data_IF_828360177484
#
_entry.id   IF_828360177484
#
_cell.length_a   1.000
_cell.length_b   1.000
_cell.length_c   1.000
_cell.angle_alpha   90.00
_cell.angle_beta   90.00
_cell.angle_gamma   90.00
#
_symmetry.space_group_name_H-M   'P 1'
#
loop_
_entity.id
_entity.type
_entity.pdbx_description
1 polymer ?
#
# COMPACT_ATOMS: atom_id res chain seq x y z
N UNK A 1 5.63 6.52 -6.56
CA UNK A 1 5.40 7.07 -5.36
C UNK A 1 4.97 8.46 -4.86
N UNK A 2 3.92 8.03 -4.33
CA UNK A 2 2.86 9.21 -3.97
C UNK A 2 3.51 9.43 -2.32
N UNK A 3 3.59 10.15 -1.83
CA UNK A 3 3.52 10.66 -0.34
C UNK A 3 1.85 11.27 -0.01
N UNK A 4 1.43 10.92 1.04
CA UNK A 4 -0.17 11.78 1.34
C UNK A 4 -0.33 12.21 2.82
N UNK A 5 -0.18 13.22 3.30
CA UNK A 5 -0.42 14.20 4.50
C UNK A 5 -1.79 15.03 4.07
N UNK A 6 -1.78 16.14 5.06
CA UNK A 6 -3.09 17.12 5.30
C UNK A 6 -2.66 18.23 4.67
N UNK A 7 -1.54 18.77 4.09
CA UNK A 7 -0.99 19.58 3.46
C UNK A 7 -1.22 19.12 1.57
N UNK A 8 -0.63 17.76 1.86
CA UNK A 8 -1.26 17.48 0.38
C UNK A 8 -1.80 16.30 0.50
N UNK A 9 -2.95 16.04 0.10
CA UNK A 9 -3.68 14.37 0.52
C UNK A 9 -3.33 13.39 -1.25
N UNK A 10 -2.41 14.34 -2.08
CA UNK A 10 -1.70 13.19 -2.97
C UNK A 10 -0.59 13.81 -3.59
N UNK A 11 0.80 13.89 -3.10
CA UNK A 11 1.74 14.40 -3.87
C UNK A 11 2.58 13.35 -4.17
N UNK A 12 2.79 13.48 -5.71
CA UNK A 12 3.33 12.54 -6.66
C UNK A 12 5.08 12.86 -6.17
N UNK A 13 5.78 12.43 -5.18
CA UNK A 13 7.50 12.28 -4.88
C UNK A 13 8.02 11.52 -6.65
N UNK A 14 7.85 10.56 -6.80
CA UNK A 14 8.71 9.53 -8.01
C UNK A 14 7.33 9.22 -9.09
N UNK A 15 7.84 9.67 -10.50
CA UNK A 15 6.26 9.52 -11.48
C UNK A 15 6.66 8.69 -12.24
N UNK A 16 6.52 7.22 -12.23
CA UNK A 16 6.80 6.07 -13.32
C UNK A 16 7.90 5.95 -13.91
N UNK A 17 8.87 6.27 -12.93
CA UNK A 17 10.64 6.01 -13.01
C UNK A 17 11.06 4.70 -12.70
N UNK A 18 11.90 4.23 -13.62
CA UNK A 18 12.88 2.98 -13.18
C UNK A 18 13.06 2.94 -11.80
N UNK A 19 13.16 1.42 -11.06
CA UNK A 19 12.86 1.26 -9.85
C UNK A 19 14.73 1.74 -9.52
N UNK A 20 16.02 1.30 -10.70
CA UNK A 20 16.92 1.51 -10.55
C UNK A 20 17.49 3.12 -10.68
N UNK A 21 16.53 4.12 -10.81
CA UNK A 21 16.47 5.35 -10.70
C UNK A 21 15.69 6.27 -10.08
N UNK A 22 14.96 5.40 -8.46
CA UNK A 22 14.50 5.76 -7.84
C UNK A 22 15.50 6.28 -6.58
N UNK A 23 15.71 7.31 -6.25
CA UNK A 23 16.42 7.55 -5.19
C UNK A 23 16.24 6.69 -3.50
N UNK A 24 17.19 6.42 -2.63
CA UNK A 24 16.74 5.74 -1.52
C UNK A 24 15.97 6.77 -0.45
N UNK A 25 14.78 6.57 -0.10
CA UNK A 25 13.98 6.89 0.56
C UNK A 25 15.09 7.38 2.28
N UNK A 26 15.27 8.70 2.57
CA UNK A 26 15.57 8.84 3.55
C UNK A 26 14.56 10.24 4.48
N UNK A 27 14.90 10.32 5.62
CA UNK A 27 14.23 11.12 6.41
C UNK A 27 14.10 12.73 6.24
N UNK A 28 14.89 12.91 4.95
CA UNK A 28 15.00 13.92 4.30
C UNK A 28 13.88 14.21 3.44
N UNK A 29 13.97 13.15 2.78
CA UNK A 29 13.06 13.36 1.31
C UNK A 29 11.68 12.56 1.39
N UNK A 30 11.41 11.69 2.39
CA UNK A 30 9.97 11.68 2.92
C UNK A 30 9.81 11.85 4.45
N UNK A 31 8.87 12.80 5.00
CA UNK A 31 8.53 13.63 5.73
C UNK A 31 7.09 13.40 6.05
N UNK A 32 6.26 12.70 6.89
CA UNK A 32 5.05 12.69 6.99
C UNK A 32 4.14 13.73 7.60
N UNK A 33 3.53 14.09 7.07
CA UNK A 33 2.90 15.27 8.54
C UNK A 33 1.57 15.47 8.89
N UNK A 34 1.30 15.75 10.57
CA UNK A 34 -0.01 15.41 10.69
C UNK A 34 -0.85 14.34 10.51
N UNK A 35 -2.45 14.57 9.47
CA UNK A 35 -3.30 13.48 9.56
C UNK A 35 -3.24 12.20 7.70
N UNK A 36 -3.67 11.64 8.67
CA UNK A 36 -4.06 10.52 7.12
C UNK A 36 -5.24 10.68 6.86
N UNK A 37 -5.61 11.52 5.43
CA UNK A 37 -6.13 11.65 4.45
C UNK A 37 -6.05 9.92 2.86
N UNK A 38 -6.22 8.92 3.67
CA UNK A 38 -6.44 7.65 3.24
C UNK A 38 -6.92 7.73 2.25
N UNK A 39 -8.58 7.80 2.58
CA UNK A 39 -9.72 7.60 0.94
C UNK A 39 -9.37 8.39 0.38
N UNK A 40 -8.73 9.88 0.29
CA UNK A 40 -8.17 10.34 -1.06
C UNK A 40 -6.88 10.34 -1.66
N UNK A 41 -6.05 9.63 -0.93
CA UNK A 41 -4.75 9.45 -1.04
C UNK A 41 -5.43 8.09 -2.21
N UNK A 42 -6.02 6.78 -1.81
CA UNK A 42 -6.57 6.10 -1.92
C UNK A 42 -7.49 6.28 -3.65
N UNK A 43 -8.03 6.91 -3.63
CA UNK A 43 -9.21 7.64 -4.44
C UNK A 43 -8.16 8.11 -5.45
N UNK A 44 -7.44 9.13 -5.61
CA UNK A 44 -6.69 10.31 -6.46
C UNK A 44 -5.46 9.00 -6.83
N UNK A 45 -4.95 8.15 -6.07
CA UNK A 45 -4.06 7.27 -6.98
C UNK A 45 -4.19 6.10 -7.52
N UNK A 46 -5.70 5.83 -7.79
CA UNK A 46 -6.34 4.92 -8.65
C UNK A 46 -7.09 5.45 -9.64
N UNK A 47 -7.19 6.44 -9.59
CA UNK A 47 -7.52 7.96 -11.01
C UNK A 47 -6.44 8.03 -11.55
N UNK A 48 -5.72 8.27 -11.16
CA UNK A 48 -3.89 9.13 -11.69
C UNK A 48 -3.20 7.88 -12.33
N UNK A 49 -3.29 6.58 -11.72
CA UNK A 49 -2.80 5.14 -12.68
C UNK A 49 -3.68 4.93 -13.34
N UNK A 50 -5.11 5.24 -13.95
CA UNK A 50 -5.53 4.76 -14.34
C UNK A 50 -5.63 5.71 -15.68
N UNK A 51 -5.53 6.63 -15.46
CA UNK A 51 -5.21 7.78 -16.64
C UNK A 51 -4.24 7.81 -17.30
N UNK A 52 -2.82 7.28 -15.96
CA UNK A 52 -1.04 7.08 -16.84
C UNK A 52 -1.37 5.94 -17.63
N UNK A 53 -2.01 5.13 -17.19
CA UNK A 53 -1.84 3.83 -17.95
C UNK A 53 -2.94 3.64 -19.78
N UNK A 54 -3.78 3.89 -19.54
CA UNK A 54 -4.50 4.93 -20.55
C UNK A 54 -4.04 5.30 -21.28
N UNK A 55 -3.26 6.53 -21.03
CA UNK A 55 -2.57 7.44 -21.93
C UNK A 55 -1.19 6.61 -22.67
N UNK A 56 -0.75 5.23 -22.21
CA UNK A 56 0.29 4.47 -22.65
C UNK A 56 0.26 3.74 -23.75
N UNK A 57 0.93 3.65 -24.93
CA UNK A 57 0.94 2.94 -25.93
C UNK A 57 0.88 1.07 -25.43
N UNK A 58 -0.04 0.58 -25.95
CA UNK A 58 -0.22 -0.98 -25.87
C UNK A 58 0.81 -1.32 -25.42
N UNK A 59 2.10 -1.86 -26.44
CA UNK A 59 3.54 -2.32 -26.24
C UNK A 59 4.04 -1.68 -24.68
N UNK A 60 3.84 -0.88 -24.36
CA UNK A 60 4.43 0.14 -23.54
C UNK A 60 3.65 0.02 -21.98
N UNK A 61 2.14 -0.79 -22.06
CA UNK A 61 1.09 -1.07 -20.67
C UNK A 61 1.92 -2.21 -19.89
N UNK A 62 1.97 -2.06 -18.92
CA UNK A 62 2.63 -3.15 -17.70
C UNK A 62 1.63 -3.93 -17.96
N UNK A 63 1.75 -4.94 -18.04
CA UNK A 63 0.63 -6.43 -17.93
C UNK A 63 0.04 -6.62 -16.34
N UNK A 64 0.72 -6.57 -15.43
CA UNK A 64 0.08 -6.57 -13.88
C UNK A 64 0.67 -5.32 -13.27
N UNK A 65 -0.45 -4.34 -12.21
CA UNK A 65 -0.19 -3.78 -11.48
C UNK A 65 -0.16 -4.03 -10.15
N UNK A 66 0.71 -3.45 -9.17
CA UNK A 66 0.43 -3.66 -7.78
C UNK A 66 0.59 -2.30 -7.09
N UNK A 67 -0.79 -1.86 -6.48
CA UNK A 67 -0.96 -0.76 -5.77
C UNK A 67 -0.34 -1.16 -4.04
N UNK A 68 0.82 -0.58 -3.51
CA UNK A 68 1.17 -0.89 -1.82
C UNK A 68 0.40 0.56 -1.11
N UNK A 69 -0.74 0.42 0.20
CA UNK A 69 -0.62 1.04 0.96
C UNK A 69 0.06 1.16 1.93
N UNK A 70 0.83 2.13 2.29
CA UNK A 70 1.46 1.88 3.34
C UNK A 70 1.39 3.29 4.77
N UNK A 71 0.76 2.66 5.65
CA UNK A 71 0.50 3.88 6.94
C UNK A 71 0.71 3.92 7.83
N UNK A 72 0.59 4.71 9.02
CA UNK A 72 1.22 4.15 10.45
C UNK A 72 -0.41 4.82 11.13
N UNK A 73 -0.89 5.31 10.98
CA UNK A 73 -2.43 6.03 11.40
C UNK A 73 -3.88 5.63 10.31
N UNK A 74 -4.80 5.78 11.31
CA UNK A 74 -5.94 5.39 10.66
C UNK A 74 -6.50 6.86 9.63
N UNK A 75 -7.68 6.94 9.19
CA UNK A 75 -8.39 7.68 8.10
C UNK A 75 -9.14 8.73 9.33
N UNK A 76 -8.52 9.94 8.84
CA UNK A 76 -9.19 11.12 9.70
C UNK A 76 -9.40 12.74 9.43
N UNK A 77 -9.19 12.34 7.92
CA UNK A 77 -9.03 13.54 7.08
C UNK A 77 -8.97 14.07 5.88
N UNK A 78 -9.83 12.84 5.05
CA UNK A 78 -10.22 13.08 3.58
C UNK A 78 -11.47 13.26 3.47
N UNK A 79 -11.96 14.23 2.30
CA UNK A 79 -12.42 15.23 1.99
C UNK A 79 -13.65 14.95 0.70
N UNK A 80 -12.84 14.35 -0.66
CA UNK A 80 -13.01 13.98 -2.01
C UNK A 80 -13.84 12.58 -1.72
N UNK A 81 -13.27 11.23 -0.87
CA UNK A 81 -13.62 9.73 -1.50
C UNK A 81 -13.97 9.45 -0.28
N UNK A 82 -15.28 8.52 -0.24
CA UNK A 82 -15.94 7.93 0.77
C UNK A 82 -15.21 6.73 0.76
N UNK A 83 -15.91 5.86 2.05
CA UNK A 83 -14.93 5.06 2.30
C UNK A 83 -15.53 3.78 0.80
N UNK A 84 -17.16 4.16 0.83
CA UNK A 84 -17.57 3.34 -0.23
C UNK A 84 -17.30 3.25 -1.86
N UNK A 85 -16.82 5.04 -2.13
CA UNK A 85 -16.31 5.35 -3.60
C UNK A 85 -14.86 4.35 -3.37
N UNK A 86 -13.83 4.58 -2.48
CA UNK A 86 -13.01 3.42 -2.91
C UNK A 86 -12.94 2.18 -2.93
N UNK A 87 -13.48 1.52 -2.23
CA UNK A 87 -14.69 0.51 -1.98
C UNK A 87 -14.95 -0.02 -3.73
N UNK A 88 -15.54 0.76 -4.18
CA UNK A 88 -16.10 0.46 -5.58
C UNK A 88 -15.33 0.69 -6.59
N UNK A 89 -14.29 1.42 -6.74
CA UNK A 89 -12.84 1.28 -7.40
C UNK A 89 -11.81 0.41 -7.37
N UNK A 90 -11.70 -0.05 -5.91
CA UNK A 90 -10.82 -1.59 -5.72
C UNK A 90 -11.06 -2.16 -6.22
N UNK A 91 -12.51 -2.62 -6.03
CA UNK A 91 -13.17 -3.67 -6.36
C UNK A 91 -13.30 -3.84 -8.27
N UNK A 92 -14.02 -2.93 -8.79
CA UNK A 92 -13.48 -2.62 -9.87
C UNK A 92 -12.45 -2.34 -11.17
N UNK A 93 -10.74 -2.22 -9.61
CA UNK A 93 -10.16 -2.62 -10.72
C UNK A 93 -9.34 -4.36 -10.45
N UNK A 94 -9.12 -5.03 -9.27
CA UNK A 94 -9.58 -6.28 -9.45
C UNK A 94 -9.96 -7.24 -10.19
N UNK A 95 -11.66 -6.83 -10.32
CA UNK A 95 -12.54 -7.42 -11.44
C UNK A 95 -11.65 -7.83 -13.02
N UNK A 96 -12.01 -6.13 -12.92
CA UNK A 96 -11.20 -5.76 -14.53
C UNK A 96 -10.04 -5.76 -15.31
N UNK A 97 -9.09 -5.64 -14.23
CA UNK A 97 -7.57 -4.69 -14.65
C UNK A 97 -6.67 -5.78 -14.13
N UNK A 98 -6.90 -6.91 -13.36
CA UNK A 98 -5.61 -7.51 -12.11
C UNK A 98 -4.84 -6.85 -11.98
N UNK A 99 -5.64 -5.81 -11.11
CA UNK A 99 -4.51 -5.02 -9.87
C UNK A 99 -4.55 -5.48 -8.70
N UNK A 100 -3.43 -6.13 -7.77
CA UNK A 100 -3.04 -6.17 -6.71
C UNK A 100 -3.28 -4.49 -6.07
N UNK A 101 -4.14 -5.07 -4.62
CA UNK A 101 -4.07 -3.87 -3.95
C UNK A 101 -3.60 -4.43 -2.18
N UNK A 102 -2.57 -3.72 -2.24
CA UNK A 102 -1.94 -4.22 -0.97
C UNK A 102 -1.97 -3.13 0.21
N UNK A 103 -2.09 -3.49 1.78
CA UNK A 103 -2.19 -2.75 2.53
C UNK A 103 -1.00 -3.15 3.96
N UNK A 104 -0.58 -2.44 4.08
CA UNK A 104 0.96 -2.37 5.28
C UNK A 104 0.24 -1.37 6.17
N UNK A 105 -0.02 -1.68 7.39
CA UNK A 105 -0.46 -0.45 8.83
C UNK A 105 0.13 -1.16 9.53
N UNK A 106 0.77 -0.19 10.69
CA UNK A 106 0.88 -0.22 11.60
C UNK A 106 0.03 -0.29 12.89
N UNK A 107 -1.00 0.14 12.70
CA UNK A 107 -2.78 1.13 12.97
C UNK A 107 -3.86 -0.05 13.11
N UNK A 108 -4.28 -0.64 13.76
CA UNK A 108 -5.39 -1.56 13.65
C UNK A 108 -6.44 -0.89 13.04
N UNK A 109 -6.64 0.34 13.33
CA UNK A 109 -7.94 1.31 12.92
C UNK A 109 -7.87 1.51 11.63
N UNK A 110 -6.93 1.50 10.84
CA UNK A 110 -6.15 1.69 9.57
C UNK A 110 -6.44 1.11 8.91
N UNK A 111 -6.09 -1.14 9.64
CA UNK A 111 -6.13 -1.96 9.37
C UNK A 111 -7.74 -2.34 8.77
N UNK A 112 -8.69 -2.13 10.07
CA UNK A 112 -10.12 -2.36 9.60
C UNK A 112 -10.36 -1.71 8.44
N UNK A 113 -10.22 0.02 8.36
CA UNK A 113 -10.55 0.15 7.13
C UNK A 113 -10.29 -0.02 5.81
N UNK A 114 -9.16 -0.72 5.84
CA UNK A 114 -8.58 -1.35 4.53
C UNK A 114 -9.68 -1.88 3.92
N UNK A 115 -9.63 -3.37 5.14
CA UNK A 115 -10.35 -4.23 5.37
C UNK A 115 -12.15 -4.17 4.18
N UNK A 116 -12.61 -3.01 4.98
CA UNK A 116 -13.98 -2.38 5.11
C UNK A 116 -13.75 -1.66 3.14
N UNK A 117 -13.34 -1.25 3.05
CA UNK A 117 -12.78 -0.93 1.35
C UNK A 117 -12.04 -2.08 0.30
N UNK A 118 -12.56 -3.24 0.79
CA UNK A 118 -12.53 -4.53 -0.36
C UNK A 118 -10.96 -5.03 -0.56
N UNK A 119 -9.83 -4.26 0.46
CA UNK A 119 -8.89 -4.81 0.07
C UNK A 119 -8.52 -6.27 0.66
N UNK A 120 -8.07 -7.24 0.32
CA UNK A 120 -8.11 -8.43 0.67
C UNK A 120 -7.45 -9.08 2.02
N UNK A 121 -7.95 -9.39 2.80
CA UNK A 121 -7.28 -9.62 4.46
C UNK A 121 -5.73 -11.12 3.68
N UNK A 122 -5.70 -11.43 3.11
CA UNK A 122 -4.61 -12.03 2.62
C UNK A 122 -3.30 -10.95 2.23
N UNK A 123 -3.80 -10.04 1.32
CA UNK A 123 -3.38 -9.33 0.77
C UNK A 123 -2.91 -8.01 2.42
N UNK A 124 -3.29 -7.90 3.44
CA UNK A 124 -2.97 -6.72 4.00
C UNK A 124 -2.31 -7.05 5.46
N UNK A 125 -1.15 -6.68 6.31
CA UNK A 125 -0.65 -7.03 7.10
C UNK A 125 -0.34 -5.80 8.20
N UNK A 126 -0.63 -6.51 9.36
CA UNK A 126 -0.28 -5.17 10.59
C UNK A 126 0.83 -5.86 10.81
N UNK A 127 1.77 -4.10 10.71
CA UNK A 127 3.22 -4.37 11.31
C UNK A 127 3.75 -3.78 12.47
N UNK A 128 4.31 -4.02 13.35
CA UNK A 128 5.17 -3.42 14.40
C UNK A 128 6.02 -2.25 13.66
N UNK A 129 5.68 -0.63 14.49
CA UNK A 129 6.30 0.25 14.45
C UNK A 129 7.60 0.68 14.97
N UNK A 130 8.39 -0.96 15.26
CA UNK A 130 10.10 -0.97 15.38
C UNK A 130 10.73 -1.28 14.06
N UNK A 131 12.12 -0.84 13.93
CA UNK A 131 12.97 -1.07 12.85
C UNK A 131 12.98 -2.31 12.20
N UNK A 132 13.02 -3.23 13.07
CA UNK A 132 12.69 -4.51 12.88
C UNK A 132 11.25 -5.23 11.93
N UNK A 133 10.31 -4.90 12.49
CA UNK A 133 8.87 -4.84 12.09
C UNK A 133 8.35 -4.45 10.77
N UNK A 134 9.14 -3.41 10.93
CA UNK A 134 8.83 -2.76 9.55
C UNK A 134 9.76 -3.42 8.38
N UNK A 135 11.35 -3.87 8.67
CA UNK A 135 12.12 -4.35 7.45
C UNK A 135 11.43 -5.70 7.35
N UNK A 136 10.77 -6.58 8.55
CA UNK A 136 9.83 -8.00 8.04
C UNK A 136 9.11 -7.48 6.92
N UNK A 137 8.11 -6.27 7.68
CA UNK A 137 6.71 -6.43 6.50
C UNK A 137 7.32 -5.94 5.23
N UNK A 138 8.43 -5.27 4.62
CA UNK A 138 9.27 -5.03 3.77
C UNK A 138 9.42 -6.42 2.90
N UNK A 139 10.21 -6.87 3.84
CA UNK A 139 11.16 -8.02 3.47
C UNK A 139 10.03 -9.01 3.10
N UNK A 140 8.49 -8.99 3.79
CA UNK A 140 7.47 -10.15 3.24
C UNK A 140 6.87 -9.19 1.90
N UNK A 141 6.46 -7.64 1.96
CA UNK A 141 6.06 -7.57 0.46
C UNK A 141 7.05 -8.03 -0.42
N UNK A 142 8.29 -7.73 -0.73
CA UNK A 142 9.12 -7.88 -1.46
C UNK A 142 9.47 -9.48 -2.04
N UNK A 143 9.26 -10.21 -1.19
CA UNK A 143 9.51 -12.05 -1.37
C UNK A 143 8.27 -11.99 -2.26
N UNK A 144 6.73 -11.53 -1.48
CA UNK A 144 5.39 -11.91 -2.51
C UNK A 144 5.21 -11.30 -3.59
N UNK A 145 5.91 -10.13 -4.00
CA UNK A 145 5.68 -9.19 -5.07
C UNK A 145 6.49 -10.06 -5.95
N UNK A 146 7.77 -10.62 -5.56
CA UNK A 146 8.63 -11.26 -6.94
C UNK A 146 8.12 -12.56 -7.30
N UNK A 147 7.24 -13.55 -5.98
CA UNK A 147 6.50 -14.62 -6.32
C UNK A 147 5.32 -14.58 -7.35
N UNK A 148 4.58 -13.52 -7.17
CA UNK A 148 3.77 -12.82 -8.44
C UNK A 148 4.40 -12.75 -9.42
N UNK A 149 5.21 -11.72 -9.72
CA UNK A 149 6.44 -11.65 -10.37
C UNK A 149 6.40 -13.00 -11.50
N UNK A 150 7.31 -13.83 -10.69
CA UNK A 150 7.17 -15.21 -11.31
C UNK A 150 6.11 -15.95 -11.59
N UNK A 151 4.68 -15.50 -12.31
CA UNK A 151 4.06 -16.47 -12.04
C UNK A 151 3.42 -17.71 -10.96
N UNK A 152 4.10 -17.48 -9.99
CA UNK A 152 4.21 -18.79 -9.06
C UNK A 152 3.23 -18.35 -7.76
N UNK A 153 2.14 -17.41 -7.49
CA UNK A 153 0.96 -17.33 -7.15
C UNK A 153 0.26 -16.37 -7.89
N UNK A 154 -1.08 -16.03 -7.76
CA UNK A 154 -2.17 -15.74 -8.35
C UNK A 154 -2.04 -14.42 -7.71
N UNK A 155 -1.84 -14.25 -6.19
CA UNK A 155 -2.32 -12.94 -5.62
C UNK A 155 -0.94 -12.52 -4.77
N UNK A 156 -0.59 -11.07 -4.61
CA UNK A 156 -0.05 -11.01 -3.81
C UNK A 156 -0.78 -10.90 -2.26
N UNK A 157 0.43 -12.04 -1.70
CA UNK A 157 -0.42 -12.39 -0.53
C UNK A 157 0.91 -12.48 1.26
N UNK A 158 -0.20 -12.66 2.38
CA UNK A 158 0.74 -12.71 3.33
C UNK A 158 0.55 -14.17 4.00
N UNK A 159 1.68 -14.60 4.24
CA UNK A 159 1.73 -15.66 5.27
C UNK A 159 1.45 -16.33 6.47
N UNK A 160 1.30 -16.99 7.30
CA UNK A 160 1.07 -17.10 8.72
C UNK A 160 2.12 -16.58 9.49
N UNK A 161 3.66 -17.42 8.53
CA UNK A 161 4.41 -16.69 8.89
C UNK A 161 5.20 -15.46 8.93
N UNK A 162 4.80 -14.85 8.03
CA UNK A 162 4.74 -13.09 7.75
C UNK A 162 4.09 -12.44 9.20
N UNK A 163 2.99 -12.84 9.47
CA UNK A 163 2.08 -12.70 10.63
C UNK A 163 2.63 -12.77 11.92
N UNK A 164 3.29 -14.25 12.04
CA UNK A 164 3.50 -14.36 13.62
C UNK A 164 4.93 -13.87 13.59
N UNK A 165 5.74 -13.17 12.78
CA UNK A 165 7.07 -12.76 13.00
C UNK A 165 6.42 -11.25 13.48
N UNK A 166 5.50 -10.54 13.05
CA UNK A 166 5.35 -9.52 13.96
C UNK A 166 4.53 -9.74 14.98
N UNK A 167 4.03 -10.71 15.18
CA UNK A 167 3.48 -10.99 17.04
C UNK A 167 4.46 -11.19 17.82
N UNK A 168 5.43 -11.85 17.09
CA UNK A 168 6.87 -12.35 18.42
C UNK A 168 7.75 -10.76 18.68
N UNK A 169 7.27 -10.61 18.06
CA UNK A 169 8.13 -8.73 18.32
C UNK A 169 7.07 -8.13 19.26
N UNK A 170 5.94 -7.88 18.96
CA UNK A 170 4.73 -7.24 20.19
C UNK A 170 4.93 -8.23 21.75
N UNK A 171 5.42 -9.05 21.82
CA UNK A 171 5.49 -9.75 23.00
C UNK A 171 6.83 -9.25 23.57
N UNK A 172 8.13 -9.74 22.64
CA UNK A 172 9.15 -8.89 23.46
C UNK A 172 9.09 -7.28 23.57
N UNK A 173 8.69 -6.64 23.35
CA UNK A 173 8.40 -5.09 23.64
C UNK A 173 8.08 -5.37 25.09
N UNK A 174 6.82 -6.14 24.67
CA UNK A 174 5.80 -5.86 26.72
C UNK A 174 6.47 -6.82 28.00
N UNK A 175 7.74 -7.17 27.62
CA UNK A 175 8.44 -7.78 28.52
C UNK A 175 9.78 -7.02 29.29
N UNK A 176 9.70 -5.52 28.96
CA UNK A 176 10.37 -4.20 29.11
C UNK A 176 10.04 -3.61 29.87
#
# INVERSE_FOLDING_TARGET
MVQFDTQDAYEVIQDFKNIQEVPELTRETFVPRAGTPLYDAMGKAINDLEHKLAGMPEAARPQRVIVAFVTDGQENSSREFSRSMVQKMIKEKQEKSDWQFVFLSADLDAMEEALSTGVAAASSLLFDKTAHGIASAWQALSCSTRLFRADQVSDVSFTDEDRASQQIEKKKKNRH
#
